data_IF_937641158926
#
_entry.id   IF_937641158926
#
_cell.length_a   1.000
_cell.length_b   1.000
_cell.length_c   1.000
_cell.angle_alpha   90.00
_cell.angle_beta   90.00
_cell.angle_gamma   90.00
#
_symmetry.space_group_name_H-M   'P 1'
#
loop_
_entity.id
_entity.type
_entity.pdbx_description
1 polymer ?
#
# COMPACT_ATOMS: atom_id res chain seq x y z
N UNK A 1 44.31 -65.34 12.11
CA UNK A 1 44.07 -64.28 12.58
C UNK A 1 43.96 -63.15 12.12
N UNK A 2 42.21 -62.81 11.88
CA UNK A 2 41.91 -61.67 10.96
C UNK A 2 41.84 -60.55 12.12
N UNK A 3 42.27 -59.64 11.74
CA UNK A 3 41.87 -57.80 12.24
C UNK A 3 40.84 -57.76 11.21
N UNK A 4 39.73 -57.40 12.32
CA UNK A 4 38.28 -56.33 11.41
C UNK A 4 38.82 -54.99 12.32
N UNK A 5 38.80 -54.27 10.86
CA UNK A 5 38.44 -52.75 10.69
C UNK A 5 37.25 -52.55 10.88
N UNK A 6 36.93 -51.82 12.45
CA UNK A 6 36.10 -51.13 12.36
C UNK A 6 36.14 -49.68 11.84
N UNK A 7 35.56 -49.17 10.94
CA UNK A 7 35.13 -47.54 10.53
C UNK A 7 34.05 -47.45 11.21
N UNK A 8 34.59 -46.12 12.27
CA UNK A 8 33.44 -45.55 12.90
C UNK A 8 33.32 -44.66 11.78
N UNK A 9 32.40 -44.47 11.48
CA UNK A 9 31.17 -43.25 10.59
C UNK A 9 30.52 -41.92 11.81
N UNK A 10 31.40 -41.03 11.48
CA UNK A 10 31.37 -39.95 12.45
C UNK A 10 29.99 -38.91 11.55
N UNK A 11 28.45 -39.46 11.77
CA UNK A 11 27.86 -38.34 11.18
C UNK A 11 27.92 -37.02 11.92
N UNK A 12 28.41 -36.29 11.68
CA UNK A 12 28.20 -34.57 11.82
C UNK A 12 26.71 -34.09 11.18
N UNK A 13 26.03 -34.36 12.34
CA UNK A 13 25.06 -33.74 12.10
C UNK A 13 24.91 -31.85 12.16
N UNK A 14 25.18 -31.12 11.00
CA UNK A 14 25.26 -29.64 11.54
C UNK A 14 23.71 -29.60 11.24
N UNK A 15 23.40 -29.08 12.54
CA UNK A 15 22.01 -28.27 12.69
C UNK A 15 22.21 -26.71 12.05
N UNK A 16 21.79 -26.47 11.45
CA UNK A 16 21.56 -25.08 10.82
C UNK A 16 20.43 -24.11 11.63
N UNK A 17 20.88 -23.78 12.58
CA UNK A 17 19.83 -22.75 13.23
C UNK A 17 19.87 -21.80 12.10
N UNK A 18 18.51 -21.83 11.87
CA UNK A 18 18.05 -20.70 10.83
C UNK A 18 17.91 -19.62 11.56
N UNK A 19 19.28 -18.44 11.87
CA UNK A 19 18.94 -17.25 12.18
C UNK A 19 17.89 -16.61 12.05
N UNK A 20 16.59 -16.42 13.26
CA UNK A 20 15.48 -15.96 13.53
C UNK A 20 15.69 -14.17 13.09
N UNK A 21 15.01 -13.99 12.15
CA UNK A 21 15.30 -12.03 11.28
C UNK A 21 14.67 -11.48 12.39
N UNK A 22 15.29 -10.52 13.43
CA UNK A 22 14.73 -9.57 14.06
C UNK A 22 14.48 -8.48 13.68
N UNK A 23 13.56 -8.01 13.78
CA UNK A 23 12.60 -6.25 13.25
C UNK A 23 12.46 -5.30 14.48
N UNK A 24 12.80 -4.05 13.54
CA UNK A 24 12.80 -3.29 14.61
C UNK A 24 11.49 -2.20 13.84
N UNK A 25 11.00 -1.40 14.83
CA UNK A 25 10.06 -0.45 14.14
C UNK A 25 10.29 0.88 15.11
N UNK A 26 10.76 1.99 14.06
CA UNK A 26 10.92 3.43 14.10
C UNK A 26 9.41 4.01 13.98
N UNK A 27 8.71 5.17 15.13
CA UNK A 27 7.82 5.86 15.28
C UNK A 27 7.40 6.85 14.84
N UNK A 28 6.42 7.19 14.27
CA UNK A 28 6.19 8.98 14.29
C UNK A 28 7.89 9.89 13.89
N UNK A 29 8.15 9.18 12.49
CA UNK A 29 8.92 9.65 11.41
C UNK A 29 8.12 10.46 10.95
N UNK A 30 9.03 12.24 10.52
CA UNK A 30 8.10 12.61 9.73
C UNK A 30 8.79 12.71 8.18
N UNK A 31 7.57 12.80 7.38
CA UNK A 31 7.39 12.53 5.97
C UNK A 31 7.81 13.85 5.26
N UNK A 32 7.67 14.81 5.63
CA UNK A 32 8.07 16.38 5.53
C UNK A 32 9.67 16.66 6.04
N UNK A 33 10.54 16.82 5.13
CA UNK A 33 11.87 17.49 5.93
C UNK A 33 11.49 18.46 6.75
N UNK A 34 10.84 19.64 6.22
CA UNK A 34 11.08 20.68 7.46
C UNK A 34 9.31 20.84 7.59
N UNK A 35 9.24 21.01 9.22
CA UNK A 35 8.25 21.87 9.68
C UNK A 35 7.83 22.68 8.97
N UNK A 36 6.21 22.75 8.47
CA UNK A 36 5.61 23.71 8.03
C UNK A 36 5.05 24.50 8.87
N UNK A 37 4.07 25.37 8.30
CA UNK A 37 3.55 26.66 9.26
C UNK A 37 2.01 25.95 9.59
N UNK A 38 2.07 24.96 9.32
CA UNK A 38 0.68 24.15 9.56
C UNK A 38 0.82 23.30 10.54
N UNK A 39 0.60 23.52 11.97
CA UNK A 39 0.58 22.91 13.28
C UNK A 39 -0.16 21.57 13.27
N UNK A 40 -1.18 20.85 12.23
CA UNK A 40 -1.90 20.04 12.14
C UNK A 40 -1.01 18.75 11.09
N UNK A 41 -0.72 19.48 9.94
CA UNK A 41 0.40 19.11 9.33
C UNK A 41 1.82 18.52 10.11
N UNK A 42 2.20 18.77 10.88
CA UNK A 42 3.45 18.74 11.96
C UNK A 42 2.97 17.55 12.73
N UNK A 43 1.79 17.57 13.16
CA UNK A 43 0.91 16.56 14.16
C UNK A 43 1.17 15.47 13.42
N UNK A 44 0.38 15.01 12.28
CA UNK A 44 -0.64 14.38 11.84
C UNK A 44 0.31 13.78 10.77
N UNK A 45 1.55 14.19 9.82
CA UNK A 45 1.96 13.73 8.74
C UNK A 45 3.42 13.14 9.06
N UNK A 46 3.12 11.71 9.85
CA UNK A 46 3.82 10.98 10.60
C UNK A 46 3.64 9.57 9.86
N UNK A 47 4.98 8.63 9.77
CA UNK A 47 4.84 7.46 9.64
C UNK A 47 5.18 6.36 10.33
N UNK A 48 4.91 5.08 10.64
CA UNK A 48 5.76 4.16 11.03
C UNK A 48 6.24 3.06 10.23
N UNK A 49 7.94 3.08 10.56
CA UNK A 49 8.97 1.74 9.66
C UNK A 49 9.12 0.61 10.68
N UNK A 50 8.74 -0.19 10.31
CA UNK A 50 8.51 -1.35 10.70
C UNK A 50 9.89 -2.38 9.70
N UNK A 51 10.69 -3.04 9.68
CA UNK A 51 11.35 -3.46 9.12
C UNK A 51 12.35 -4.78 9.49
N UNK A 52 12.68 -5.48 8.59
CA UNK A 52 13.59 -6.69 8.90
C UNK A 52 15.51 -6.21 9.49
N UNK A 53 16.17 -6.53 10.57
CA UNK A 53 17.54 -5.55 10.72
C UNK A 53 18.51 -6.47 10.11
N UNK A 54 18.02 -8.19 9.89
CA UNK A 54 19.35 -8.86 9.43
C UNK A 54 19.20 -9.15 7.88
N UNK A 55 18.64 -8.16 7.49
CA UNK A 55 18.22 -8.74 6.23
C UNK A 55 18.52 -7.83 5.03
N UNK A 56 19.11 -7.82 4.07
CA UNK A 56 18.86 -6.74 2.48
C UNK A 56 18.22 -6.62 1.44
N UNK A 57 18.22 -5.85 0.73
CA UNK A 57 17.08 -6.36 -0.37
C UNK A 57 15.94 -5.79 -0.13
N UNK A 58 15.33 -6.41 1.05
CA UNK A 58 14.01 -6.59 1.07
C UNK A 58 13.11 -5.67 0.65
N UNK A 59 11.93 -6.13 0.24
CA UNK A 59 10.82 -5.24 -0.50
C UNK A 59 9.97 -4.32 0.55
N UNK A 60 9.29 -3.26 0.31
CA UNK A 60 8.50 -2.22 1.14
C UNK A 60 7.11 -2.02 0.67
N UNK A 61 6.05 -2.18 1.71
CA UNK A 61 4.92 -1.75 1.54
C UNK A 61 4.58 -0.54 2.18
N UNK A 62 4.26 0.28 1.06
CA UNK A 62 4.29 1.75 1.92
C UNK A 62 2.76 1.44 2.41
N UNK A 63 1.72 1.33 3.27
CA UNK A 63 0.29 0.98 4.05
C UNK A 63 -0.46 2.12 4.40
N UNK A 64 -1.66 2.56 3.80
CA UNK A 64 -2.31 3.73 4.10
C UNK A 64 -3.45 2.83 4.34
N UNK A 65 -3.83 3.17 5.65
CA UNK A 65 -5.05 2.98 6.32
C UNK A 65 -6.27 3.24 5.88
N UNK A 66 -7.66 3.16 6.20
CA UNK A 66 -9.08 3.48 5.97
C UNK A 66 -9.64 4.44 6.88
N UNK A 67 -10.83 4.47 6.59
CA UNK A 67 -11.51 5.50 7.56
C UNK A 67 -12.80 6.38 6.73
N UNK A 68 -12.25 6.59 5.15
CA UNK A 68 -13.34 7.35 4.99
C UNK A 68 -12.47 8.89 4.32
N UNK A 69 -10.92 8.83 4.67
CA UNK A 69 -11.02 10.65 4.75
C UNK A 69 -10.89 11.49 5.70
N UNK A 70 -11.55 10.44 7.26
CA UNK A 70 -12.20 11.25 7.84
C UNK A 70 -11.74 11.05 9.12
N UNK A 71 -11.01 9.36 9.38
CA UNK A 71 -10.82 8.76 10.53
C UNK A 71 -9.92 8.08 10.50
N UNK A 72 -9.27 7.19 11.45
CA UNK A 72 -8.75 6.25 11.31
C UNK A 72 -6.88 6.10 11.70
N UNK A 73 -6.21 5.95 11.80
CA UNK A 73 -4.58 5.90 12.25
C UNK A 73 -3.54 5.38 11.66
N UNK A 74 -2.37 5.27 11.15
CA UNK A 74 -1.28 4.31 11.01
C UNK A 74 -1.23 3.62 12.25
N UNK A 75 -1.40 2.10 11.54
CA UNK A 75 -1.17 1.20 11.94
C UNK A 75 -0.63 -0.08 10.86
N UNK A 76 0.64 -0.84 11.88
CA UNK A 76 1.02 -1.80 10.43
C UNK A 76 0.15 -3.18 10.94
N UNK A 77 -0.24 -3.61 9.89
CA UNK A 77 -1.16 -4.58 9.84
C UNK A 77 -0.69 -5.81 10.49
N UNK A 78 -0.52 -6.80 11.08
CA UNK A 78 -0.58 -7.89 12.35
C UNK A 78 -0.05 -9.01 11.02
N UNK A 79 -1.05 -9.02 9.67
CA UNK A 79 -0.67 -10.17 8.95
C UNK A 79 0.80 -9.86 7.82
N UNK A 80 1.04 -8.60 7.77
CA UNK A 80 2.55 -8.24 7.44
C UNK A 80 3.70 -7.94 8.55
N UNK A 81 3.57 -8.28 9.14
CA UNK A 81 4.55 -8.67 10.36
C UNK A 81 5.35 -9.77 10.32
N UNK A 82 6.89 -10.29 10.18
CA UNK A 82 7.54 -10.95 10.06
C UNK A 82 7.62 -11.66 8.95
N UNK A 83 7.50 -10.98 7.68
CA UNK A 83 7.30 -11.51 6.46
C UNK A 83 8.22 -11.33 5.00
N UNK A 84 9.66 -11.07 5.88
CA UNK A 84 10.58 -10.50 5.09
C UNK A 84 10.89 -9.23 4.45
N UNK A 85 9.38 -8.23 5.17
CA UNK A 85 9.29 -7.12 4.26
C UNK A 85 9.40 -5.75 5.33
N UNK A 86 9.62 -5.19 5.02
CA UNK A 86 9.81 -3.44 5.35
C UNK A 86 7.99 -3.08 5.54
N UNK A 87 7.13 -2.80 6.39
CA UNK A 87 5.76 -1.92 6.17
C UNK A 87 6.07 -0.17 7.02
N UNK A 88 5.63 0.06 5.83
CA UNK A 88 5.51 1.87 6.26
C UNK A 88 4.04 2.53 6.27
N UNK A 89 3.80 2.48 7.99
CA UNK A 89 2.56 2.42 7.82
C UNK A 89 2.19 4.18 8.25
N UNK A 90 1.25 5.06 7.71
CA UNK A 90 1.34 6.22 6.93
C UNK A 90 0.26 6.84 7.60
N UNK A 91 0.10 7.99 8.67
CA UNK A 91 -1.01 9.04 8.49
C UNK A 91 -0.75 10.11 7.95
N UNK A 92 -2.14 10.50 7.41
CA UNK A 92 -2.30 11.65 5.87
C UNK A 92 -3.36 12.56 7.59
N UNK A 93 -3.29 13.93 6.60
CA UNK A 93 -4.74 14.56 7.29
C UNK A 93 -5.95 14.58 6.99
N UNK A 94 -6.30 14.71 7.78
CA UNK A 94 -7.76 14.23 7.29
C UNK A 94 -8.92 15.46 7.68
N UNK A 95 -10.48 15.04 6.77
CA UNK A 95 -11.37 15.97 7.13
C UNK A 95 -12.06 16.18 8.01
N UNK A 96 -12.96 17.07 8.84
CA UNK A 96 -12.86 18.13 7.89
C UNK A 96 -11.74 19.05 8.25
N UNK A 97 -10.34 18.70 8.84
CA UNK A 97 -9.44 19.61 9.00
C UNK A 97 -8.70 20.14 7.71
N UNK A 98 -9.10 19.57 6.67
CA UNK A 98 -8.27 19.72 6.07
C UNK A 98 -9.57 19.48 4.59
N UNK A 99 -9.44 19.27 3.52
CA UNK A 99 -9.91 19.58 2.02
C UNK A 99 -9.00 18.59 0.78
N UNK A 100 -9.59 18.36 -0.12
CA UNK A 100 -8.97 17.89 -1.13
C UNK A 100 -8.18 19.11 -1.78
N UNK A 101 -7.08 18.56 -2.58
CA UNK A 101 -6.39 17.76 -2.17
C UNK A 101 -5.41 17.33 -1.49
N UNK A 102 -5.14 17.92 0.07
CA UNK A 102 -4.41 17.72 0.64
C UNK A 102 -3.84 16.29 1.37
N UNK A 103 -4.88 15.33 1.54
CA UNK A 103 -4.64 14.14 1.77
C UNK A 103 -3.98 13.30 0.59
N UNK A 104 -3.68 13.41 -0.50
CA UNK A 104 -3.16 13.07 -1.88
C UNK A 104 -2.11 13.79 -1.25
N UNK A 105 -1.74 14.93 -1.57
CA UNK A 105 -0.29 15.59 -0.71
C UNK A 105 0.58 15.06 0.13
N UNK A 106 -0.16 14.62 0.92
CA UNK A 106 0.27 13.83 1.93
C UNK A 106 0.62 12.06 1.47
N UNK A 107 0.14 11.75 1.23
CA UNK A 107 0.39 10.17 0.80
C UNK A 107 1.24 10.26 -0.41
N UNK A 108 1.44 11.34 -1.41
CA UNK A 108 2.73 11.55 -2.21
C UNK A 108 4.08 12.00 -1.97
N UNK A 109 3.52 12.56 -0.72
CA UNK A 109 4.93 12.94 0.13
C UNK A 109 5.72 11.90 0.98
N UNK A 110 4.68 10.87 1.37
CA UNK A 110 4.91 9.82 2.47
C UNK A 110 5.68 8.73 1.72
N UNK A 111 5.43 8.52 0.21
CA UNK A 111 6.00 7.57 -0.72
C UNK A 111 7.34 8.16 -1.13
N UNK A 112 6.80 9.77 -1.82
CA UNK A 112 8.60 10.18 -1.86
C UNK A 112 9.63 10.03 -0.41
N UNK A 113 9.26 10.26 0.92
CA UNK A 113 10.06 10.21 1.84
C UNK A 113 10.88 8.15 1.64
N UNK A 114 9.20 7.25 1.37
CA UNK A 114 10.24 5.80 1.18
C UNK A 114 11.36 5.50 0.08
N UNK A 115 10.86 5.91 -1.03
CA UNK A 115 11.78 5.86 -2.11
C UNK A 115 13.03 6.83 -2.05
N UNK A 116 13.06 8.10 -0.88
CA UNK A 116 14.38 8.77 -0.66
C UNK A 116 15.08 8.10 0.18
N UNK A 117 14.38 7.36 1.12
CA UNK A 117 14.99 6.65 2.66
C UNK A 117 15.29 5.44 2.75
N UNK A 118 14.41 4.10 2.35
CA UNK A 118 14.56 3.18 2.57
C UNK A 118 15.55 1.78 2.42
N UNK A 119 16.56 2.81 1.66
CA UNK A 119 18.11 2.05 1.25
C UNK A 119 19.28 2.18 2.14
N UNK A 120 18.71 3.15 3.15
CA UNK A 120 19.29 3.62 4.63
C UNK A 120 18.98 2.43 5.35
N UNK A 121 18.11 2.08 5.32
CA UNK A 121 17.14 1.15 6.65
C UNK A 121 17.45 -0.77 5.78
N UNK A 122 18.23 -0.89 4.67
CA UNK A 122 18.24 -2.24 3.59
C UNK A 122 17.25 -2.33 2.92
N UNK A 123 16.18 -1.92 2.50
CA UNK A 123 15.40 -2.04 1.38
C UNK A 123 15.65 -2.06 0.08
N UNK A 124 14.86 -2.43 -0.67
CA UNK A 124 15.49 -2.04 -1.99
C UNK A 124 14.16 -1.21 -2.71
N UNK A 125 14.84 0.13 -3.25
CA UNK A 125 14.09 1.26 -3.64
C UNK A 125 13.22 0.40 -5.15
N UNK A 126 13.91 -0.40 -5.59
CA UNK A 126 13.33 -1.03 -6.66
C UNK A 126 11.65 -2.17 -6.59
N UNK A 127 11.80 -2.17 -5.29
CA UNK A 127 10.56 -3.31 -4.53
C UNK A 127 9.96 -2.75 -3.90
N UNK A 128 9.19 -1.70 -3.87
CA UNK A 128 8.21 -0.41 -3.67
C UNK A 128 7.03 -0.73 -3.90
N UNK A 129 6.06 -1.60 -2.81
CA UNK A 129 4.63 -1.52 -3.44
C UNK A 129 3.63 -0.48 -2.76
N UNK A 130 3.58 0.44 -2.83
CA UNK A 130 1.96 1.27 -2.34
C UNK A 130 0.54 0.48 -2.23
N UNK A 131 -0.01 0.32 -1.29
CA UNK A 131 -1.33 -0.94 -0.61
C UNK A 131 -2.03 -0.02 0.56
N UNK A 132 -3.42 -0.52 0.41
CA UNK A 132 -3.95 0.38 1.36
C UNK A 132 -5.25 -0.02 1.33
N UNK A 133 -6.23 0.03 2.22
CA UNK A 133 -7.64 -0.65 2.47
C UNK A 133 -8.26 0.73 2.39
N UNK A 134 -9.72 0.67 1.65
CA UNK A 134 -10.64 1.53 1.53
C UNK A 134 -10.57 2.74 0.92
N UNK A 135 -10.31 3.74 1.46
CA UNK A 135 -9.71 5.40 1.57
C UNK A 135 -7.96 5.47 1.63
N UNK A 136 -7.40 4.04 1.78
CA UNK A 136 -6.06 4.07 1.49
C UNK A 136 -5.40 3.47 0.49
N UNK A 137 -6.74 2.54 -0.18
CA UNK A 137 -6.27 2.07 -1.24
C UNK A 137 -6.87 3.48 -2.41
N UNK A 138 -7.88 4.13 -2.07
CA UNK A 138 -8.25 5.16 -3.05
C UNK A 138 -6.27 6.31 -2.95
N UNK A 139 -6.15 6.37 -2.08
CA UNK A 139 -4.90 7.13 -1.71
C UNK A 139 -3.74 6.20 -2.39
N UNK A 140 -3.74 5.02 -2.41
CA UNK A 140 -2.72 4.30 -3.46
C UNK A 140 -2.95 4.60 -4.59
N UNK A 141 -4.37 4.17 -5.17
CA UNK A 141 -4.37 4.10 -6.68
C UNK A 141 -4.00 5.69 -6.86
N UNK A 142 -4.56 6.93 -6.30
CA UNK A 142 -4.48 8.44 -7.30
C UNK A 142 -2.69 8.75 -6.89
N UNK A 143 -1.65 8.29 -6.28
CA UNK A 143 -0.58 8.50 -6.04
C UNK A 143 0.39 8.21 -7.22
N UNK A 144 -0.51 6.71 -7.46
CA UNK A 144 0.26 6.02 -8.92
C UNK A 144 -0.41 6.46 -10.16
N UNK A 145 -1.64 6.63 -10.19
CA UNK A 145 -2.16 6.60 -11.70
C UNK A 145 -2.14 8.23 -12.22
N UNK A 146 -2.29 9.29 -11.47
CA UNK A 146 -1.98 10.60 -11.47
C UNK A 146 -0.82 11.32 -11.03
N UNK A 147 -0.44 10.70 -12.15
CA UNK A 147 1.39 10.85 -12.14
C UNK A 147 2.15 12.46 -11.24
N UNK A 148 1.15 13.32 -11.80
CA UNK A 148 1.43 14.56 -10.89
C UNK A 148 1.99 15.02 -9.55
N UNK A 149 1.11 13.83 -9.10
CA UNK A 149 1.31 13.81 -7.53
C UNK A 149 2.51 13.72 -7.17
N UNK A 150 3.59 12.20 -7.28
CA UNK A 150 4.78 11.83 -7.30
C UNK A 150 6.02 13.00 -8.03
N UNK A 151 5.31 13.20 -9.36
CA UNK A 151 6.04 14.36 -10.03
C UNK A 151 6.55 15.63 -9.08
N UNK A 152 5.83 16.26 -8.51
CA UNK A 152 5.89 17.25 -7.51
C UNK A 152 6.90 17.10 -6.39
N UNK A 153 7.57 15.52 -6.29
CA UNK A 153 8.40 15.09 -5.64
C UNK A 153 9.95 14.67 -6.33
N UNK A 154 10.16 15.01 -7.51
CA UNK A 154 11.17 14.77 -8.78
C UNK A 154 10.88 12.93 -9.21
N UNK A 155 9.74 12.39 -8.58
CA UNK A 155 9.76 10.94 -8.80
C UNK A 155 8.58 10.81 -9.98
N UNK A 156 9.03 9.30 -10.73
CA UNK A 156 8.07 8.83 -11.83
C UNK A 156 7.75 7.58 -11.18
N UNK A 157 6.12 7.76 -11.21
CA UNK A 157 5.00 6.98 -10.39
C UNK A 157 4.80 6.02 -10.92
N UNK A 158 5.60 5.09 -12.15
CA UNK A 158 6.62 4.02 -12.76
C UNK A 158 7.21 3.26 -11.89
N UNK A 159 7.88 4.15 -11.14
CA UNK A 159 8.91 3.24 -10.29
C UNK A 159 8.35 2.44 -9.42
N UNK A 160 7.13 2.73 -9.15
CA UNK A 160 6.36 1.57 -7.96
C UNK A 160 6.47 0.50 -8.54
N UNK A 161 6.84 -0.62 -7.95
CA UNK A 161 6.93 -1.87 -7.86
C UNK A 161 5.40 -2.59 -8.82
N UNK A 162 4.67 -2.31 -7.62
CA UNK A 162 2.83 -2.51 -7.97
C UNK A 162 2.00 -1.80 -7.18
N UNK A 163 0.97 -1.96 -7.15
CA UNK A 163 -0.48 -1.30 -6.14
C UNK A 163 -1.32 -2.69 -6.01
N UNK A 164 -1.94 -2.91 -4.82
CA UNK A 164 -2.62 -3.58 -4.27
C UNK A 164 -3.70 -3.05 -3.28
N UNK A 165 -4.85 -2.88 -3.77
CA UNK A 165 -5.73 -2.40 -2.83
C UNK A 165 -6.67 -2.91 -2.13
N UNK A 166 -7.42 -2.76 -0.88
CA UNK A 166 -8.06 -3.80 -0.60
C UNK A 166 -9.92 -2.97 -0.36
N UNK A 167 -10.82 -3.14 -1.39
CA UNK A 167 -11.89 -2.92 -0.83
C UNK A 167 -11.63 -0.90 -1.10
N UNK A 168 -11.17 -0.36 -2.07
CA UNK A 168 -10.70 0.92 -2.55
C UNK A 168 -11.81 1.69 -3.39
N UNK A 169 -12.16 2.95 -2.93
CA UNK A 169 -13.05 4.00 -4.18
C UNK A 169 -12.37 4.05 -4.93
N UNK A 170 -12.61 3.84 -6.54
CA UNK A 170 -11.96 4.25 -7.32
C UNK A 170 -12.61 5.34 -8.33
N UNK A 171 -13.84 5.85 -8.50
CA UNK A 171 -14.13 6.98 -8.34
C UNK A 171 -13.70 8.19 -7.61
N UNK A 172 -14.42 9.36 -7.77
CA UNK A 172 -14.05 10.53 -6.81
C UNK A 172 -14.81 10.08 -5.21
N UNK A 173 -13.33 10.14 -4.15
CA UNK A 173 -14.30 9.47 -2.92
C UNK A 173 -15.25 10.37 -2.36
N UNK A 174 -16.51 9.35 -1.61
CA UNK A 174 -16.98 10.23 -0.96
C UNK A 174 -16.99 11.35 -0.42
N UNK A 175 -15.73 11.14 0.57
CA UNK A 175 -15.83 12.57 1.22
C UNK A 175 -15.21 13.86 0.51
N UNK A 176 -14.71 13.62 -0.84
CA UNK A 176 -14.68 15.05 -1.76
C UNK A 176 -15.89 15.27 -2.47
N UNK A 177 -16.37 13.83 -2.45
CA UNK A 177 -18.01 14.55 -3.16
C UNK A 177 -18.91 15.41 -2.24
N UNK A 178 -18.94 14.69 -0.89
CA UNK A 178 -19.32 15.89 0.67
C UNK A 178 -18.80 16.64 0.46
N UNK A 179 -17.72 17.34 0.15
CA UNK A 179 -17.04 18.82 0.15
C UNK A 179 -17.57 19.13 -0.62
N UNK A 180 -18.66 19.03 -1.85
CA UNK A 180 -18.49 19.25 -3.02
C UNK A 180 -20.21 19.65 -2.95
N UNK A 181 -20.68 19.14 -1.67
CA UNK A 181 -22.40 19.17 -1.74
C UNK A 181 -23.01 18.27 -1.99
N UNK A 182 -22.70 16.87 -2.26
CA UNK A 182 -23.01 16.35 -3.46
C UNK A 182 -23.87 14.76 -2.54
N UNK A 183 -24.60 14.23 -2.52
CA UNK A 183 -24.82 12.71 -1.78
C UNK A 183 -23.75 11.91 -1.93
N UNK A 184 -23.93 10.87 -1.60
CA UNK A 184 -22.91 9.94 -1.45
C UNK A 184 -22.69 8.78 -2.51
N UNK A 185 -24.09 8.91 -2.91
CA UNK A 185 -24.94 8.09 -3.69
C UNK A 185 -24.49 8.54 -5.12
N UNK A 186 -24.33 9.48 -4.89
CA UNK A 186 -24.09 10.12 -6.74
C UNK A 186 -22.65 10.33 -7.09
N UNK A 187 -22.92 9.36 -8.19
CA UNK A 187 -21.56 9.15 -8.92
C UNK A 187 -20.53 10.42 -9.43
N UNK A 188 -19.26 9.98 -9.21
CA UNK A 188 -18.64 11.26 -9.68
C UNK A 188 -17.35 11.05 -10.23
N UNK A 189 -16.79 11.24 -11.42
CA UNK A 189 -15.54 10.91 -12.15
C UNK A 189 -14.98 12.10 -12.61
N UNK A 190 -13.87 12.92 -11.74
CA UNK A 190 -13.61 14.30 -11.51
C UNK A 190 -11.58 13.82 -11.63
N UNK A 191 -10.95 14.86 -11.90
CA UNK A 191 -9.88 14.86 -11.20
C UNK A 191 -9.28 14.44 -10.26
N UNK A 192 -9.90 13.81 -9.26
CA UNK A 192 -10.02 13.20 -8.12
C UNK A 192 -10.25 11.64 -8.25
N UNK A 193 -11.17 11.08 -9.22
CA UNK A 193 -11.22 9.43 -9.54
C UNK A 193 -10.13 9.03 -10.09
N UNK A 194 -9.60 7.84 -9.11
CA UNK A 194 -8.13 6.89 -10.00
C UNK A 194 -8.56 6.55 -11.09
N UNK A 195 -10.28 6.83 -12.03
CA UNK A 195 -10.47 5.96 -13.25
C UNK A 195 -10.01 7.09 -13.97
N UNK A 196 -10.08 7.98 -13.85
CA UNK A 196 -10.16 9.14 -14.85
C UNK A 196 -8.61 9.53 -15.34
N UNK A 197 -7.51 8.93 -14.22
CA UNK A 197 -6.26 8.52 -14.62
C UNK A 197 -5.47 7.41 -15.14
N UNK A 198 -6.50 6.76 -15.66
CA UNK A 198 -5.78 5.21 -16.12
C UNK A 198 -5.31 5.45 -17.32
N UNK A 199 -4.23 4.43 -17.31
CA UNK A 199 -3.52 4.80 -18.23
C UNK A 199 -2.23 3.14 -18.99
N UNK A 200 -1.98 3.29 -19.81
CA UNK A 200 -1.54 2.13 -20.40
C UNK A 200 0.25 1.45 -19.50
N UNK A 201 0.89 2.57 -19.29
CA UNK A 201 1.92 2.64 -18.49
C UNK A 201 2.36 2.94 -17.25
N UNK A 202 0.91 2.59 -16.41
CA UNK A 202 0.92 2.09 -15.15
C UNK A 202 1.33 1.25 -14.29
N UNK A 203 1.97 0.99 -13.36
CA UNK A 203 2.34 0.11 -12.56
C UNK A 203 1.79 -1.09 -12.53
N UNK A 204 1.77 -2.36 -12.29
CA UNK A 204 1.06 -3.40 -12.54
C UNK A 204 0.31 -3.15 -10.79
N UNK A 205 -1.19 -3.15 -11.16
CA UNK A 205 -2.44 -3.66 -10.48
C UNK A 205 -3.06 -4.35 -10.26
N UNK A 206 -3.01 -4.47 -8.77
CA UNK A 206 -4.10 -5.69 -8.23
C UNK A 206 -5.50 -4.85 -7.42
N UNK A 207 -6.46 -5.22 -7.76
CA UNK A 207 -8.22 -4.76 -7.15
C UNK A 207 -8.32 -5.81 -6.41
N UNK A 208 -8.69 -5.96 -4.95
CA UNK A 208 -9.24 -6.96 -4.47
C UNK A 208 -10.83 -5.82 -3.30
N UNK A 209 -11.55 -7.00 -4.13
CA UNK A 209 -13.00 -6.44 -3.55
C UNK A 209 -13.74 -7.41 -2.56
N UNK A 210 -14.40 -7.00 -1.82
CA UNK A 210 -15.54 -8.00 -0.77
C UNK A 210 -16.41 -8.27 -1.93
N UNK A 211 -17.20 -9.34 -2.03
CA UNK A 211 -18.63 -9.74 -2.47
C UNK A 211 -19.56 -8.93 -2.95
N UNK A 212 -19.79 -8.09 -4.05
CA UNK A 212 -20.55 -7.82 -4.86
C UNK A 212 -21.81 -7.17 -4.22
N UNK A 213 -22.23 -8.06 -3.71
CA UNK A 213 -23.91 -7.75 -2.90
C UNK A 213 -23.35 -7.56 -1.74
N UNK A 214 -22.57 -7.66 -0.95
CA UNK A 214 -22.08 -7.35 0.84
C UNK A 214 -21.36 -5.78 0.65
N UNK A 215 -20.18 -5.32 -0.76
CA UNK A 215 -19.63 -4.68 -0.12
C UNK A 215 -20.71 -2.92 -0.57
N UNK A 216 -19.77 -1.90 -0.13
CA UNK A 216 -20.34 -0.83 0.09
C UNK A 216 -20.51 -0.18 -1.51
N UNK A 217 -21.99 0.87 -1.65
CA UNK A 217 -22.85 1.69 -2.68
C UNK A 217 -21.62 1.24 -3.96
N UNK A 218 -21.76 0.27 -4.33
CA UNK A 218 -21.10 -0.52 -5.64
C UNK A 218 -19.48 -0.16 -6.13
N UNK A 219 -18.68 -0.15 -4.64
CA UNK A 219 -17.91 -0.33 -4.61
C UNK A 219 -16.99 -1.47 -5.46
N UNK A 220 -17.62 -2.68 -5.55
CA UNK A 220 -17.05 -3.62 -6.67
C UNK A 220 -17.05 -3.10 -8.23
N UNK A 221 -18.17 -2.31 -8.23
CA UNK A 221 -18.87 -2.13 -9.84
C UNK A 221 -17.57 -1.01 -10.24
N UNK A 222 -17.01 0.06 -9.24
CA UNK A 222 -16.06 1.11 -9.39
C UNK A 222 -15.19 0.40 -9.95
N UNK A 223 -14.70 -0.07 -9.06
CA UNK A 223 -13.29 -1.53 -9.05
C UNK A 223 -12.87 -2.02 -10.44
N UNK A 224 -14.51 -2.92 -10.80
CA UNK A 224 -14.43 -3.36 -12.19
C UNK A 224 -14.70 -2.33 -13.28
N UNK A 225 -15.27 -0.93 -13.20
CA UNK A 225 -14.81 0.04 -14.34
C UNK A 225 -13.82 0.46 -14.42
N UNK A 226 -12.96 0.56 -13.22
CA UNK A 226 -11.15 1.11 -13.41
C UNK A 226 -10.55 -0.26 -14.09
N UNK A 227 -11.15 -1.52 -13.79
CA UNK A 227 -10.29 -2.34 -14.42
C UNK A 227 -10.36 -2.37 -16.29
N UNK A 228 -11.60 -1.99 -16.26
CA UNK A 228 -12.43 -1.89 -17.48
C UNK A 228 -11.19 -0.82 -18.56
N UNK A 229 -11.35 0.36 -17.63
CA UNK A 229 -10.81 1.42 -18.83
C UNK A 229 -9.50 0.88 -18.51
N UNK A 230 -8.65 0.44 -17.61
CA UNK A 230 -6.86 -0.38 -17.99
C UNK A 230 -6.82 -0.87 -18.93
N UNK A 231 -7.45 -1.41 -18.80
CA UNK A 231 -7.28 -2.44 -20.30
C UNK A 231 -7.62 -1.75 -21.55
N UNK A 232 -8.91 -0.76 -21.57
CA UNK A 232 -9.60 0.03 -22.60
C UNK A 232 -8.08 0.87 -23.08
N UNK A 233 -7.63 1.46 -21.91
CA UNK A 233 -6.46 1.93 -22.97
C UNK A 233 -4.91 1.94 -22.24
N UNK A 234 -5.02 0.33 -22.58
CA UNK A 234 -3.72 -0.52 -22.77
C UNK A 234 -2.61 -1.21 -21.48
N UNK A 235 -3.60 -1.28 -20.42
CA UNK A 235 -2.66 -1.57 -19.31
C UNK A 235 -2.68 -3.65 -19.01
N UNK A 236 -1.73 -3.95 -19.38
CA UNK A 236 -1.67 -4.97 -19.35
C UNK A 236 -1.97 -6.41 -18.11
N UNK A 237 -1.13 -5.20 -16.81
CA UNK A 237 -1.11 -6.29 -15.91
C UNK A 237 -2.00 -5.30 -14.40
N UNK A 238 -3.11 -6.09 -14.70
CA UNK A 238 -4.36 -5.25 -13.86
C UNK A 238 -5.34 -6.47 -13.69
N UNK A 239 -5.28 -6.69 -11.98
CA UNK A 239 -6.25 -8.01 -11.71
C UNK A 239 -7.47 -7.26 -11.12
N UNK A 240 -8.83 -8.33 -10.88
CA UNK A 240 -9.27 -7.90 -10.22
C UNK A 240 -9.81 -8.86 -9.20
N UNK A 241 -9.90 -9.06 -7.78
CA UNK A 241 -10.09 -10.07 -7.21
C UNK A 241 -11.61 -9.76 -6.39
N UNK A 242 -12.63 -10.59 -6.38
CA UNK A 242 -13.62 -11.02 -5.88
C UNK A 242 -13.71 -12.02 -4.64
N UNK A 243 -13.76 -11.25 -3.38
CA UNK A 243 -13.56 -12.14 -1.98
C UNK A 243 -14.88 -12.65 -2.00
N UNK A 244 -15.60 -13.59 -2.11
CA UNK A 244 -17.21 -14.03 -1.90
C UNK A 244 -17.82 -14.39 -0.42
N UNK A 245 -18.78 -14.02 -0.23
CA UNK A 245 -19.30 -13.67 0.77
C UNK A 245 -18.53 -12.48 2.38
N UNK A 246 -17.53 -11.88 2.11
CA UNK A 246 -17.17 -10.96 2.45
C UNK A 246 -17.97 -9.99 1.79
N UNK A 247 -18.24 -8.78 3.26
CA UNK A 247 -18.31 -7.59 3.25
C UNK A 247 -16.97 -6.42 3.01
N UNK A 248 -17.15 -5.22 3.05
CA UNK A 248 -16.33 -3.81 3.26
C UNK A 248 -14.89 -4.56 4.06
N UNK A 249 -14.89 -5.12 4.90
CA UNK A 249 -13.77 -5.27 5.65
C UNK A 249 -13.27 -6.98 5.38
N UNK A 250 -11.62 -6.75 4.65
CA UNK A 250 -11.41 -7.65 3.97
C UNK A 250 -9.91 -7.81 3.94
N UNK A 251 -9.43 -6.86 5.01
CA UNK A 251 -7.85 -6.74 5.28
C UNK A 251 -7.16 -8.14 5.74
N UNK A 252 -8.51 -9.46 6.69
CA UNK A 252 -8.20 -10.32 6.77
C UNK A 252 -7.41 -11.56 5.94
N UNK A 253 -8.26 -11.41 4.79
CA UNK A 253 -8.23 -12.07 3.76
C UNK A 253 -7.40 -11.63 2.88
N UNK A 254 -7.30 -10.29 2.41
CA UNK A 254 -6.90 -9.87 1.17
C UNK A 254 -5.48 -9.57 1.23
N UNK A 255 -4.58 -9.27 2.72
CA UNK A 255 -3.31 -9.40 2.54
C UNK A 255 -2.71 -10.62 2.17
N UNK A 256 -3.00 -11.77 2.68
CA UNK A 256 -2.62 -12.78 2.09
C UNK A 256 -2.43 -12.72 0.39
N UNK A 257 -3.33 -12.21 0.11
CA UNK A 257 -3.36 -12.11 -1.53
C UNK A 257 -2.08 -11.29 -2.06
N UNK A 258 -1.91 -9.83 -1.38
CA UNK A 258 -1.18 -9.07 -1.37
C UNK A 258 0.22 -9.46 -1.30
N UNK A 259 0.57 -10.23 0.13
CA UNK A 259 1.41 -11.07 0.24
C UNK A 259 2.04 -12.19 -0.73
N UNK A 260 1.31 -12.94 -1.55
CA UNK A 260 1.58 -14.01 -2.58
C UNK A 260 1.85 -12.85 -4.11
N UNK A 261 1.21 -11.64 -3.84
CA UNK A 261 1.37 -10.92 -5.49
C UNK A 261 3.31 -10.14 -4.86
N UNK A 262 4.09 -9.85 -3.68
CA UNK A 262 4.97 -9.32 -3.41
C UNK A 262 5.89 -10.10 -3.41
N UNK A 263 5.85 -11.92 -3.40
CA UNK A 263 6.59 -12.97 -3.10
C UNK A 263 6.88 -13.75 -4.48
N UNK A 264 6.39 -12.88 -5.97
CA UNK A 264 6.21 -13.16 -7.15
C UNK A 264 7.57 -12.66 -7.79
#
# INVERSE_FOLDING_TARGET
MNKIFQLIFCLVFSQSFAQQTSYKTLVDLPYYEKPGKDIYQNERCKLDLYFPMTTQNFPTVVWFHGGGLKSGSKEIPEQLKEKGLAVVAVNYRLHPKVNAPKYIEDAAAAVAWVFKNIERYGGDKKQIYVCGFSSGGYLSLMVTLDQKWLKKHKLDANAIKGVVTLSATTFTNHTIRKEYGMEITQALIDQYAPVYHARAEAPPIMLITGDRKKEFFGMYEENAYLRRMLKINGHLENDLIEIGGYGHEITEVGIPLLLKKINR
#
